data_IF_994132842707
#
_entry.id   IF_994132842707
#
_cell.length_a   1.000
_cell.length_b   1.000
_cell.length_c   1.000
_cell.angle_alpha   90.00
_cell.angle_beta   90.00
_cell.angle_gamma   90.00
#
_symmetry.space_group_name_H-M   'P 1'
#
loop_
_entity.id
_entity.type
_entity.pdbx_description
1 polymer ?
#
# COMPACT_ATOMS: atom_id res chain seq x y z
N UNK A 1 -47.76 -10.01 -53.91
CA UNK A 1 -47.94 -11.33 -53.70
C UNK A 1 -46.81 -11.66 -52.63
N UNK A 2 -47.63 -11.44 -51.09
CA UNK A 2 -47.62 -12.12 -50.47
C UNK A 2 -46.52 -13.52 -50.01
N UNK A 3 -45.74 -13.33 -48.42
CA UNK A 3 -46.61 -13.57 -47.44
C UNK A 3 -45.48 -13.37 -45.94
N UNK A 4 -45.45 -13.08 -44.84
CA UNK A 4 -45.26 -13.36 -43.82
C UNK A 4 -44.82 -14.76 -43.35
N UNK A 5 -44.06 -14.94 -42.76
CA UNK A 5 -44.04 -16.01 -41.14
C UNK A 5 -43.23 -15.88 -40.16
N UNK A 6 -43.78 -15.78 -39.10
CA UNK A 6 -43.14 -16.15 -37.70
C UNK A 6 -43.05 -16.94 -37.45
N UNK A 7 -41.86 -17.27 -36.36
CA UNK A 7 -42.11 -18.39 -35.87
C UNK A 7 -42.31 -18.57 -34.29
N UNK A 8 -43.28 -19.12 -33.79
CA UNK A 8 -43.34 -19.20 -32.23
C UNK A 8 -43.53 -20.75 -32.66
N UNK A 9 -42.86 -21.23 -31.26
CA UNK A 9 -43.39 -22.89 -31.07
C UNK A 9 -42.44 -24.17 -31.38
N UNK A 10 -41.50 -24.86 -30.13
CA UNK A 10 -42.00 -26.10 -29.73
C UNK A 10 -41.19 -26.29 -28.47
N UNK A 11 -41.97 -26.76 -27.28
CA UNK A 11 -40.75 -27.45 -26.43
C UNK A 11 -40.52 -29.06 -27.21
N UNK A 12 -39.45 -29.47 -26.93
CA UNK A 12 -39.45 -30.86 -26.26
C UNK A 12 -38.15 -31.51 -25.75
N UNK A 13 -38.35 -31.90 -24.76
CA UNK A 13 -37.76 -32.21 -23.67
C UNK A 13 -37.39 -33.86 -24.34
N UNK A 14 -35.98 -34.48 -23.65
CA UNK A 14 -35.37 -35.41 -23.98
C UNK A 14 -34.16 -35.32 -22.93
N UNK A 15 -34.56 -35.93 -21.75
CA UNK A 15 -33.46 -36.60 -20.56
C UNK A 15 -32.42 -37.16 -21.38
N UNK A 16 -31.23 -36.88 -21.33
CA UNK A 16 -30.54 -38.01 -20.88
C UNK A 16 -29.73 -37.98 -20.24
N UNK A 17 -29.98 -39.76 -19.49
CA UNK A 17 -29.04 -39.93 -18.41
C UNK A 17 -27.73 -40.10 -17.86
N UNK A 18 -26.89 -39.05 -17.45
CA UNK A 18 -25.55 -39.17 -17.07
C UNK A 18 -25.36 -40.30 -15.90
N UNK A 19 -24.98 -41.35 -16.65
CA UNK A 19 -24.21 -42.73 -16.09
C UNK A 19 -22.65 -42.06 -15.63
N UNK A 20 -22.48 -41.87 -14.33
CA UNK A 20 -21.16 -41.40 -13.71
C UNK A 20 -19.98 -42.52 -14.02
N UNK A 21 -19.78 -43.13 -14.76
CA UNK A 21 -18.39 -43.96 -14.54
C UNK A 21 -17.69 -43.91 -13.18
N UNK A 22 -17.72 -45.17 -12.85
CA UNK A 22 -16.77 -45.27 -11.42
C UNK A 22 -14.97 -45.29 -12.44
N UNK A 23 -13.94 -44.80 -11.11
CA UNK A 23 -12.70 -44.96 -11.88
C UNK A 23 -12.00 -46.13 -11.90
N UNK A 24 -11.40 -46.84 -12.14
CA UNK A 24 -10.76 -48.46 -12.10
C UNK A 24 -9.84 -47.94 -11.37
N UNK A 25 -9.90 -48.90 -10.11
CA UNK A 25 -9.12 -49.34 -9.11
C UNK A 25 -7.79 -50.28 -9.56
N UNK A 26 -6.34 -49.59 -9.45
CA UNK A 26 -5.16 -49.95 -9.44
C UNK A 26 -4.56 -50.58 -8.69
N UNK A 27 -4.33 -51.97 -8.96
CA UNK A 27 -4.19 -53.40 -7.90
C UNK A 27 -2.70 -53.28 -6.92
N UNK A 28 -2.15 -52.73 -7.10
CA UNK A 28 -0.67 -52.08 -7.07
C UNK A 28 -0.94 -51.48 -6.05
N UNK A 29 -2.16 -50.44 -5.08
CA UNK A 29 -1.45 -49.47 -4.22
C UNK A 29 -1.34 -49.73 -2.39
N UNK A 30 -0.58 -49.71 -1.95
CA UNK A 30 -0.40 -50.07 -0.49
C UNK A 30 -0.77 -49.60 0.49
N UNK A 31 -1.28 -50.57 1.29
CA UNK A 31 -2.66 -50.14 2.66
C UNK A 31 -2.18 -49.28 2.96
N UNK A 32 -2.61 -48.04 3.37
CA UNK A 32 -1.96 -47.19 4.41
C UNK A 32 -3.43 -47.40 5.85
N UNK A 33 -2.60 -47.98 6.56
CA UNK A 33 -3.48 -47.68 7.77
C UNK A 33 -4.51 -46.80 8.37
N UNK A 34 -5.74 -46.67 8.09
CA UNK A 34 -7.06 -46.08 8.41
C UNK A 34 -6.86 -45.48 9.85
N UNK A 35 -6.34 -43.95 10.32
CA UNK A 35 -6.35 -43.35 11.19
C UNK A 35 -7.71 -42.92 11.91
N UNK A 36 -8.29 -43.62 12.55
CA UNK A 36 -9.54 -43.72 13.51
C UNK A 36 -9.54 -42.39 13.89
N UNK A 37 -10.41 -41.23 13.34
CA UNK A 37 -10.41 -39.76 13.68
C UNK A 37 -11.33 -39.97 15.18
N UNK A 38 -11.13 -39.97 16.52
CA UNK A 38 -12.10 -39.34 17.65
C UNK A 38 -12.53 -38.29 17.61
N UNK A 39 -13.82 -37.71 17.38
CA UNK A 39 -14.19 -36.84 16.98
C UNK A 39 -15.46 -36.91 17.94
N UNK A 40 -14.85 -36.68 19.47
CA UNK A 40 -15.76 -36.82 20.03
C UNK A 40 -15.10 -36.19 21.77
N UNK A 41 -15.30 -34.89 21.70
CA UNK A 41 -14.73 -34.56 22.57
C UNK A 41 -15.23 -32.94 23.07
N UNK A 42 -15.47 -32.11 22.16
CA UNK A 42 -15.93 -31.12 21.90
C UNK A 42 -17.89 -31.03 21.99
N UNK A 43 -18.29 -31.64 22.13
CA UNK A 43 -19.92 -31.84 22.40
C UNK A 43 -19.77 -32.64 24.07
N UNK A 44 -19.07 -32.96 24.43
CA UNK A 44 -19.05 -33.89 25.88
C UNK A 44 -18.75 -31.95 27.06
N UNK A 45 -17.98 -31.28 26.33
CA UNK A 45 -17.37 -30.10 27.40
C UNK A 45 -19.14 -29.08 27.56
N UNK A 46 -19.76 -28.67 26.27
CA UNK A 46 -21.07 -27.80 26.30
C UNK A 46 -22.45 -28.78 26.77
N UNK A 47 -22.38 -29.92 26.85
CA UNK A 47 -23.37 -30.95 28.04
C UNK A 47 -23.25 -30.59 29.32
N UNK A 48 -22.31 -30.35 30.15
CA UNK A 48 -22.05 -30.12 31.61
C UNK A 48 -21.97 -29.15 31.86
N UNK A 49 -21.95 -27.59 31.34
CA UNK A 49 -21.96 -26.71 31.77
C UNK A 49 -23.43 -26.12 31.91
N UNK A 50 -24.38 -26.71 30.22
CA UNK A 50 -25.80 -26.56 30.17
C UNK A 50 -26.73 -27.22 31.53
N UNK A 51 -26.31 -28.57 31.82
CA UNK A 51 -27.02 -29.28 32.40
C UNK A 51 -26.94 -28.58 34.12
N UNK A 52 -25.50 -27.99 34.50
CA UNK A 52 -25.39 -27.09 36.07
C UNK A 52 -26.43 -26.01 35.86
N UNK A 53 -26.49 -25.23 34.89
CA UNK A 53 -27.37 -23.79 34.56
C UNK A 53 -28.67 -24.07 34.58
N UNK A 54 -29.38 -25.47 33.50
CA UNK A 54 -30.45 -25.65 34.02
C UNK A 54 -30.99 -26.28 35.20
N UNK A 55 -30.61 -26.92 36.04
CA UNK A 55 -30.69 -27.32 37.17
C UNK A 55 -30.54 -26.27 37.67
N UNK A 56 -29.91 -25.25 38.39
CA UNK A 56 -30.32 -23.65 38.79
C UNK A 56 -31.04 -22.82 38.85
N UNK A 57 -31.32 -23.09 37.37
CA UNK A 57 -32.74 -21.99 36.46
C UNK A 57 -34.16 -22.78 37.19
N UNK A 58 -34.32 -24.20 36.92
CA UNK A 58 -35.12 -25.03 37.22
C UNK A 58 -35.12 -25.49 38.51
N UNK A 59 -34.55 -25.51 39.31
CA UNK A 59 -34.65 -25.05 40.75
C UNK A 59 -35.04 -23.95 41.48
N UNK A 60 -34.61 -23.33 41.02
CA UNK A 60 -35.23 -21.24 41.21
C UNK A 60 -36.35 -21.14 40.75
N UNK A 61 -36.83 -21.81 39.69
CA UNK A 61 -38.29 -21.59 39.12
C UNK A 61 -38.86 -22.50 39.98
N UNK A 62 -38.52 -23.54 40.35
CA UNK A 62 -39.33 -24.53 40.86
C UNK A 62 -40.02 -23.59 42.48
N UNK A 63 -39.23 -23.52 43.18
CA UNK A 63 -39.04 -23.20 44.32
C UNK A 63 -40.10 -21.75 44.86
N UNK A 64 -39.72 -20.88 42.99
CA UNK A 64 -40.89 -19.18 43.12
C UNK A 64 -42.30 -20.02 42.54
N UNK A 65 -42.47 -20.78 41.78
CA UNK A 65 -43.78 -21.23 41.69
C UNK A 65 -44.78 -22.21 42.61
N UNK A 66 -44.20 -22.76 43.60
CA UNK A 66 -44.83 -23.71 44.93
C UNK A 66 -44.76 -22.83 45.69
N UNK A 67 -43.94 -21.61 46.14
CA UNK A 67 -44.38 -20.65 46.62
C UNK A 67 -45.73 -19.77 46.92
N UNK A 68 -46.05 -20.24 46.01
CA UNK A 68 -47.39 -19.25 45.86
C UNK A 68 -48.96 -19.88 46.39
N UNK A 69 -49.18 -20.95 47.27
CA UNK A 69 -50.07 -22.00 47.41
C UNK A 69 -50.28 -22.61 48.96
N UNK A 70 -49.25 -22.45 49.73
CA UNK A 70 -49.47 -22.74 50.83
C UNK A 70 -48.26 -21.93 52.15
N UNK A 71 -48.83 -22.00 53.18
CA UNK A 71 -48.39 -20.99 54.45
C UNK A 71 -46.79 -21.25 54.90
N UNK A 72 -45.70 -21.99 54.19
CA UNK A 72 -44.51 -22.42 54.92
C UNK A 72 -43.32 -21.33 53.58
N UNK A 73 -43.29 -20.47 54.04
CA UNK A 73 -42.24 -20.04 53.82
C UNK A 73 -40.61 -20.59 54.35
N UNK A 74 -40.08 -20.94 53.01
CA UNK A 74 -39.06 -21.65 52.91
C UNK A 74 -37.96 -20.64 53.07
N UNK A 75 -36.84 -20.77 54.29
CA UNK A 75 -36.34 -19.79 55.12
C UNK A 75 -34.76 -19.26 53.72
N UNK A 76 -34.48 -18.18 53.68
CA UNK A 76 -33.40 -18.03 53.27
C UNK A 76 -31.86 -18.78 53.65
N UNK A 77 -31.93 -19.73 54.81
CA UNK A 77 -31.11 -20.56 54.96
C UNK A 77 -31.17 -21.89 54.11
N UNK A 78 -32.44 -22.62 54.08
CA UNK A 78 -32.62 -23.37 53.34
C UNK A 78 -32.34 -23.45 51.53
N UNK A 79 -32.13 -21.93 51.37
CA UNK A 79 -32.12 -21.74 49.62
C UNK A 79 -30.53 -21.84 49.98
N UNK A 80 -29.92 -21.16 50.79
CA UNK A 80 -28.39 -20.97 50.47
C UNK A 80 -27.95 -22.85 51.02
N UNK A 81 -28.31 -23.64 51.79
CA UNK A 81 -28.01 -24.76 52.21
C UNK A 81 -28.21 -25.67 50.89
N UNK A 82 -28.73 -25.78 49.93
CA UNK A 82 -28.97 -26.35 48.59
C UNK A 82 -28.05 -25.62 47.55
N UNK A 83 -28.18 -24.05 47.88
CA UNK A 83 -26.88 -23.78 46.66
C UNK A 83 -25.30 -24.31 47.36
N UNK A 84 -25.29 -24.29 48.17
CA UNK A 84 -23.97 -24.75 49.04
C UNK A 84 -23.48 -25.99 48.98
N UNK A 85 -24.16 -26.76 48.65
CA UNK A 85 -24.37 -28.59 48.53
C UNK A 85 -24.39 -28.27 46.91
N UNK A 86 -25.07 -27.61 45.99
CA UNK A 86 -24.68 -27.58 45.00
C UNK A 86 -23.02 -27.34 44.31
N UNK A 87 -22.95 -26.19 44.88
CA UNK A 87 -21.44 -25.67 44.70
C UNK A 87 -20.57 -26.58 45.25
N UNK A 88 -20.69 -27.10 46.08
CA UNK A 88 -19.38 -28.22 47.05
C UNK A 88 -19.85 -29.15 46.23
N UNK A 89 -20.62 -30.02 45.56
CA UNK A 89 -20.77 -31.33 44.23
C UNK A 89 -20.32 -31.12 42.93
N UNK A 90 -20.51 -29.52 42.75
CA UNK A 90 -19.81 -28.59 41.82
C UNK A 90 -17.94 -28.71 41.74
N UNK A 91 -17.76 -28.76 43.08
CA UNK A 91 -15.89 -28.22 43.10
C UNK A 91 -15.68 -29.81 43.57
N UNK A 92 -16.27 -30.48 44.16
CA UNK A 92 -15.44 -32.03 44.23
C UNK A 92 -15.17 -33.12 42.59
N UNK A 93 -15.57 -32.80 42.12
CA UNK A 93 -15.84 -33.11 40.33
C UNK A 93 -14.97 -31.96 39.63
N UNK A 94 -14.63 -31.10 40.36
CA UNK A 94 -13.50 -30.63 39.57
C UNK A 94 -11.94 -30.12 40.12
N UNK A 95 -11.60 -31.52 39.55
CA UNK A 95 -9.85 -31.85 39.09
C UNK A 95 -10.19 -30.96 37.81
N UNK A 96 -9.51 -29.74 37.95
CA UNK A 96 -9.77 -28.88 37.38
C UNK A 96 -8.10 -29.04 36.22
N UNK A 97 -8.38 -29.47 35.21
CA UNK A 97 -7.73 -29.67 33.96
C UNK A 97 -7.04 -28.15 34.23
N UNK A 98 -5.96 -27.87 35.01
CA UNK A 98 -5.56 -26.83 34.83
C UNK A 98 -5.26 -26.39 32.99
N UNK A 99 -6.25 -25.30 32.74
CA UNK A 99 -5.42 -25.17 31.45
C UNK A 99 -4.13 -24.09 31.71
N UNK A 100 -3.25 -25.23 31.71
CA UNK A 100 -1.59 -24.56 31.36
C UNK A 100 -2.08 -24.04 30.12
N UNK A 101 -1.95 -22.52 30.57
CA UNK A 101 -1.85 -21.37 29.27
C UNK A 101 -0.11 -21.86 28.95
N UNK A 102 0.25 -23.09 28.69
CA UNK A 102 1.57 -23.03 27.39
C UNK A 102 1.62 -21.80 26.91
N UNK A 103 2.49 -20.81 27.00
CA UNK A 103 2.81 -19.85 26.39
C UNK A 103 3.73 -20.91 25.58
N UNK A 104 3.34 -21.55 24.30
CA UNK A 104 4.30 -21.64 23.65
C UNK A 104 5.01 -20.60 22.96
N UNK A 105 6.28 -20.28 23.39
CA UNK A 105 7.50 -19.85 22.52
C UNK A 105 7.32 -19.69 21.87
N UNK A 106 7.02 -19.87 20.41
CA UNK A 106 7.07 -20.21 19.07
C UNK A 106 7.83 -18.92 18.38
N UNK A 107 9.49 -19.44 18.67
CA UNK A 107 10.28 -18.52 17.50
C UNK A 107 9.97 -19.19 16.31
N UNK A 108 9.90 -18.33 15.04
CA UNK A 108 9.56 -18.88 13.77
C UNK A 108 11.02 -17.86 13.57
N UNK A 109 11.03 -18.78 12.22
CA UNK A 109 12.45 -17.47 11.35
C UNK A 109 11.83 -16.19 11.47
N UNK A 110 10.63 -15.74 11.30
CA UNK A 110 10.24 -14.93 10.74
C UNK A 110 10.10 -13.86 11.89
N UNK A 111 9.48 -14.72 12.89
CA UNK A 111 10.01 -13.61 14.46
C UNK A 111 11.56 -12.88 14.35
N UNK A 112 12.30 -13.88 14.35
CA UNK A 112 13.50 -13.68 14.71
C UNK A 112 14.05 -12.21 13.21
N UNK A 113 13.61 -12.57 12.25
CA UNK A 113 13.85 -11.21 11.52
C UNK A 113 13.61 -10.59 11.30
N UNK A 114 12.08 -10.34 11.82
CA UNK A 114 11.48 -9.02 12.47
C UNK A 114 12.46 -8.55 13.64
N UNK A 115 12.39 -8.69 14.56
CA UNK A 115 13.19 -8.60 16.00
C UNK A 115 14.33 -8.18 15.46
N UNK A 116 15.08 -8.39 14.57
CA UNK A 116 16.40 -8.02 14.43
C UNK A 116 16.14 -6.38 13.31
N UNK A 117 15.26 -6.18 13.07
CA UNK A 117 15.42 -4.79 12.00
C UNK A 117 14.00 -3.89 12.28
N UNK A 118 12.92 -4.91 12.94
CA UNK A 118 12.08 -3.54 13.77
C UNK A 118 12.75 -2.12 14.04
N UNK A 119 13.39 -2.43 14.62
CA UNK A 119 13.83 -0.60 15.63
C UNK A 119 14.58 0.14 14.39
N UNK A 120 14.52 -0.27 12.93
CA UNK A 120 14.95 0.44 11.98
C UNK A 120 14.06 1.15 11.05
N UNK A 121 12.62 0.32 11.76
CA UNK A 121 11.21 0.94 10.96
C UNK A 121 10.70 1.95 12.20
N UNK A 122 10.34 3.10 11.41
CA UNK A 122 9.75 4.31 11.93
C UNK A 122 8.52 4.33 11.90
N UNK A 123 8.00 5.60 12.63
CA UNK A 123 6.65 6.22 12.20
C UNK A 123 7.46 7.74 11.57
N UNK A 124 6.64 7.95 10.59
CA UNK A 124 7.29 9.52 10.18
C UNK A 124 5.61 9.89 10.38
N UNK A 125 5.41 11.23 10.65
CA UNK A 125 4.39 12.03 11.10
C UNK A 125 4.37 13.22 10.36
N UNK A 126 4.03 13.80 9.22
CA UNK A 126 3.74 14.81 8.65
C UNK A 126 2.99 15.90 9.60
N UNK A 127 3.22 17.01 9.65
CA UNK A 127 2.69 17.80 10.71
C UNK A 127 2.36 19.28 9.64
N UNK A 128 1.18 19.88 10.10
CA UNK A 128 0.48 21.24 9.52
C UNK A 128 0.20 22.05 10.09
N UNK A 129 0.66 23.18 9.62
CA UNK A 129 -0.40 24.59 10.78
C UNK A 129 -1.62 24.48 10.58
N UNK A 130 -2.31 24.18 11.70
CA UNK A 130 -3.66 24.56 11.18
C UNK A 130 -4.05 25.99 11.25
N UNK A 131 -4.50 26.70 10.37
CA UNK A 131 -5.60 27.63 10.04
C UNK A 131 -6.71 27.65 10.64
N UNK A 132 -6.52 28.46 11.72
CA UNK A 132 -8.13 28.94 12.06
C UNK A 132 -8.90 29.36 11.41
N UNK A 133 -10.42 28.67 11.19
CA UNK A 133 -10.89 29.15 10.49
C UNK A 133 -11.75 30.39 10.92
N UNK A 134 -11.21 31.04 11.66
CA UNK A 134 -11.88 32.02 12.20
C UNK A 134 -11.11 33.29 11.62
N UNK A 135 -10.10 33.20 11.35
CA UNK A 135 -9.08 34.06 10.60
C UNK A 135 -9.27 34.25 8.83
N UNK A 136 -9.70 33.42 8.40
CA UNK A 136 -10.33 33.08 6.98
C UNK A 136 -11.77 33.92 6.44
N UNK A 137 -12.14 34.36 7.71
CA UNK A 137 -13.98 35.19 7.63
C UNK A 137 -13.87 36.44 8.37
N UNK A 138 -12.88 37.04 8.73
CA UNK A 138 -12.29 38.37 8.99
C UNK A 138 -13.27 39.05 10.73
N UNK A 139 -13.35 37.49 11.39
CA UNK A 139 -14.48 37.86 12.84
C UNK A 139 -13.20 38.54 13.47
N UNK A 140 -12.58 38.74 13.74
CA UNK A 140 -12.14 39.93 15.06
C UNK A 140 -13.06 40.26 15.99
N UNK A 141 -13.07 39.46 17.41
CA UNK A 141 -13.92 39.54 17.90
C UNK A 141 -13.09 41.36 18.68
N UNK A 142 -13.91 41.86 19.20
CA UNK A 142 -12.88 42.94 19.37
C UNK A 142 -13.44 43.04 21.18
N UNK A 143 -12.19 42.27 21.85
CA UNK A 143 -12.30 42.22 22.85
C UNK A 143 -10.70 42.50 23.24
N UNK A 144 -10.10 44.07 23.79
CA UNK A 144 -9.32 44.46 24.52
C UNK A 144 -7.89 43.80 25.01
N UNK A 145 -7.11 43.70 24.53
CA UNK A 145 -5.69 44.17 24.88
C UNK A 145 -4.86 42.85 25.88
N UNK A 146 -4.93 41.97 24.93
CA UNK A 146 -3.53 41.09 25.27
C UNK A 146 -2.76 40.21 24.21
N UNK A 147 -1.30 40.79 23.90
CA UNK A 147 -1.27 40.73 22.43
C UNK A 147 -0.99 38.99 23.06
N UNK A 148 -1.46 38.12 22.41
CA UNK A 148 -1.18 36.99 22.28
C UNK A 148 -0.49 36.46 20.74
N UNK A 149 0.79 36.19 20.83
CA UNK A 149 1.89 35.78 20.31
C UNK A 149 0.71 33.91 19.96
N UNK A 150 0.15 34.66 18.75
CA UNK A 150 -0.68 33.45 18.04
C UNK A 150 0.57 32.45 17.89
N UNK A 151 0.73 31.33 18.74
CA UNK A 151 1.13 29.72 18.28
C UNK A 151 0.26 29.50 17.24
N UNK A 152 0.90 28.88 15.94
CA UNK A 152 -0.05 28.52 15.14
C UNK A 152 0.61 26.99 15.57
N UNK A 153 -1.21 25.85 15.84
CA UNK A 153 -0.60 25.08 16.36
C UNK A 153 -0.01 24.13 15.66
N UNK A 154 0.79 22.86 15.31
CA UNK A 154 1.04 21.81 14.19
C UNK A 154 -0.21 20.85 14.85
N UNK A 155 -0.71 20.51 13.47
CA UNK A 155 -1.15 19.04 13.66
C UNK A 155 -0.73 17.97 12.73
N UNK A 156 -1.18 16.82 13.13
CA UNK A 156 -0.73 15.84 12.31
C UNK A 156 -1.95 15.80 11.23
N UNK A 157 -1.31 15.78 9.79
CA UNK A 157 -1.75 15.44 8.73
C UNK A 157 -2.30 14.25 8.04
N UNK A 158 -1.03 13.76 7.91
CA UNK A 158 -1.06 12.31 7.54
C UNK A 158 0.13 10.98 8.70
N UNK A 159 0.37 10.01 8.07
CA UNK A 159 1.38 9.46 8.81
C UNK A 159 1.81 8.38 8.03
N UNK A 160 2.68 7.81 8.03
CA UNK A 160 3.30 6.68 7.41
C UNK A 160 4.37 6.23 8.04
N UNK A 161 5.45 5.51 7.15
CA UNK A 161 6.28 4.48 7.59
C UNK A 161 7.75 5.25 7.27
N UNK A 162 8.49 4.62 7.71
CA UNK A 162 10.18 5.15 6.94
C UNK A 162 10.86 4.20 7.84
N UNK A 163 12.47 4.18 7.17
CA UNK A 163 13.72 2.67 7.26
C UNK A 163 14.93 3.60 7.24
N UNK A 164 15.48 3.30 8.23
CA UNK A 164 16.89 4.15 8.54
C UNK A 164 17.39 3.04 7.93
N UNK A 165 18.32 3.77 7.12
CA UNK A 165 19.11 2.70 6.19
C UNK A 165 20.91 3.33 6.35
N UNK A 166 20.98 4.17 7.09
CA UNK A 166 22.78 4.75 7.41
C UNK A 166 22.66 5.63 8.39
N UNK A 167 23.62 5.34 8.93
CA UNK A 167 24.19 6.65 9.89
C UNK A 167 25.59 7.00 9.51
N UNK A 168 25.66 8.22 9.53
CA UNK A 168 27.10 8.88 9.12
C UNK A 168 27.64 10.21 9.95
N UNK A 169 28.27 9.73 11.22
CA UNK A 169 28.77 11.05 12.08
C UNK A 169 27.80 10.89 13.09
N UNK A 170 27.32 12.21 13.18
CA UNK A 170 26.54 12.75 14.31
C UNK A 170 24.62 13.05 13.46
N UNK A 171 24.55 11.97 12.25
CA UNK A 171 22.88 12.07 11.55
C UNK A 171 23.73 10.78 11.00
N UNK A 172 21.79 10.53 10.71
CA UNK A 172 21.01 9.31 10.59
C UNK A 172 20.10 9.95 9.35
N UNK A 173 20.02 9.05 8.22
CA UNK A 173 19.31 8.89 7.43
C UNK A 173 18.12 7.70 6.92
N UNK A 174 16.79 8.46 6.85
CA UNK A 174 15.39 7.68 7.01
C UNK A 174 15.23 7.77 5.32
N UNK A 175 15.03 6.72 4.69
CA UNK A 175 13.91 6.54 3.61
C UNK A 175 12.41 6.65 3.99
N UNK A 176 11.60 6.79 3.14
CA UNK A 176 10.21 7.26 3.23
C UNK A 176 9.96 7.25 1.82
N UNK A 177 8.41 7.45 1.80
CA UNK A 177 7.70 7.71 0.74
C UNK A 177 7.70 9.18 0.59
N UNK A 178 7.47 10.28 -0.52
CA UNK A 178 7.35 11.62 -0.70
C UNK A 178 5.36 11.77 -0.30
N UNK A 179 5.00 10.87 -0.83
CA UNK A 179 3.12 11.15 -0.75
C UNK A 179 3.03 11.47 1.02
N UNK A 180 3.93 11.01 1.55
CA UNK A 180 4.06 10.64 3.07
C UNK A 180 4.55 11.73 3.91
N UNK A 181 5.41 12.44 3.18
CA UNK A 181 5.83 13.98 3.56
C UNK A 181 5.43 15.41 3.12
N UNK A 182 4.74 15.34 1.99
CA UNK A 182 4.25 16.07 0.80
C UNK A 182 3.14 16.89 1.35
N UNK A 183 3.11 18.49 1.24
CA UNK A 183 3.05 19.77 2.07
C UNK A 183 3.40 19.82 3.47
N UNK A 184 4.38 19.33 4.28
CA UNK A 184 4.04 19.27 5.84
C UNK A 184 5.41 20.66 5.80
N UNK A 185 4.88 21.07 6.90
CA UNK A 185 5.44 22.75 8.04
C UNK A 185 6.56 21.90 8.93
N UNK A 186 6.43 20.49 9.53
CA UNK A 186 7.14 20.25 10.06
C UNK A 186 7.46 18.71 9.72
N UNK A 187 8.30 17.54 10.67
CA UNK A 187 7.84 16.41 10.04
C UNK A 187 8.99 15.62 11.65
N UNK A 188 7.86 14.62 11.95
CA UNK A 188 8.39 13.79 13.14
C UNK A 188 8.99 12.42 13.25
N UNK A 189 9.75 12.04 13.30
CA UNK A 189 9.97 10.34 13.55
C UNK A 189 9.58 10.30 14.59
N UNK A 190 8.82 8.80 14.91
CA UNK A 190 8.85 8.34 16.17
C UNK A 190 9.00 7.06 15.84
N UNK A 191 10.48 6.90 16.99
CA UNK A 191 11.15 5.47 16.83
C UNK A 191 10.19 4.36 17.36
N UNK A 192 10.45 2.90 17.48
CA UNK A 192 10.18 1.81 18.23
C UNK A 192 9.58 2.13 19.65
N UNK A 193 10.76 2.49 20.35
CA UNK A 193 10.38 3.02 21.99
C UNK A 193 9.87 4.07 22.10
N UNK A 194 9.43 4.87 21.13
CA UNK A 194 8.57 5.87 21.71
C UNK A 194 9.35 7.15 21.39
N UNK A 195 9.93 7.42 21.34
CA UNK A 195 11.26 8.22 21.29
C UNK A 195 10.44 9.15 20.32
N UNK A 196 10.46 10.67 20.16
CA UNK A 196 10.24 11.16 19.14
C UNK A 196 11.56 12.32 18.57
N UNK A 197 11.54 12.37 17.44
CA UNK A 197 12.93 13.94 16.72
C UNK A 197 12.23 13.98 15.67
N UNK A 198 12.73 15.71 15.16
CA UNK A 198 12.29 16.16 14.38
C UNK A 198 13.00 15.54 12.96
N UNK A 199 12.63 16.14 12.16
CA UNK A 199 13.49 15.51 10.83
C UNK A 199 13.58 16.49 10.15
N UNK A 200 14.73 16.69 9.18
CA UNK A 200 15.18 17.79 8.23
C UNK A 200 14.91 16.67 6.67
N UNK A 201 13.93 17.29 5.84
CA UNK A 201 14.53 16.95 4.35
C UNK A 201 15.11 16.69 3.69
N UNK A 202 16.39 15.84 3.49
CA UNK A 202 17.33 15.86 2.48
C UNK A 202 17.33 16.28 1.50
N UNK A 203 15.94 15.65 0.52
CA UNK A 203 15.65 15.45 -0.58
C UNK A 203 14.28 14.89 -0.52
N UNK A 204 14.06 15.09 -1.77
CA UNK A 204 12.29 13.75 -2.33
C UNK A 204 12.11 14.25 -3.93
N UNK A 205 11.18 12.84 -4.24
CA UNK A 205 11.23 13.22 -5.64
C UNK A 205 9.71 12.67 -5.56
N UNK A 206 8.94 13.31 -5.58
CA UNK A 206 7.40 13.02 -6.35
C UNK A 206 7.02 11.82 -7.35
N UNK A 207 7.95 12.19 -8.46
CA UNK A 207 7.91 10.96 -9.76
C UNK A 207 8.13 8.99 -9.17
N UNK A 208 9.14 9.25 -8.24
CA UNK A 208 9.62 7.81 -8.05
C UNK A 208 9.04 7.53 -6.31
N UNK A 209 8.33 8.67 -5.92
CA UNK A 209 7.49 8.59 -4.80
C UNK A 209 8.20 8.07 -3.48
N UNK A 210 9.86 8.52 -3.29
CA UNK A 210 10.76 8.51 -2.77
C UNK A 210 11.40 9.91 -2.26
N UNK A 211 11.57 9.57 -0.53
CA UNK A 211 12.05 10.95 0.22
C UNK A 211 13.10 10.40 0.94
N UNK A 212 14.48 11.47 1.18
CA UNK A 212 15.51 11.23 2.40
C UNK A 212 15.01 12.35 3.47
N UNK A 213 15.17 11.83 4.54
CA UNK A 213 15.04 12.63 5.81
C UNK A 213 16.28 12.41 6.53
N UNK A 214 16.78 13.01 7.57
CA UNK A 214 17.97 13.29 8.06
C UNK A 214 17.36 13.78 9.38
N UNK A 215 18.21 12.45 10.72
CA UNK A 215 17.62 12.94 12.49
C UNK A 215 18.87 12.85 13.10
N UNK A 216 19.13 12.98 14.19
CA UNK A 216 20.29 12.79 15.51
C UNK A 216 20.15 11.26 15.08
N UNK A 217 21.42 11.38 14.88
CA UNK A 217 22.11 9.49 15.46
C UNK A 217 21.86 9.20 16.44
N UNK A 218 21.74 10.06 17.78
CA UNK A 218 22.16 9.25 18.78
C UNK A 218 20.62 8.97 19.63
N UNK A 219 19.54 8.65 18.83
CA UNK A 219 18.29 7.90 18.82
C UNK A 219 18.29 6.78 18.29
N UNK A 220 19.24 6.11 17.60
CA UNK A 220 19.45 5.35 16.60
C UNK A 220 19.87 3.84 17.01
N UNK A 221 19.42 2.76 17.05
CA UNK A 221 19.94 1.82 18.24
C UNK A 221 20.56 0.44 16.26
N UNK A 222 19.46 0.22 15.87
CA UNK A 222 19.39 -0.39 14.32
C UNK A 222 19.50 0.24 13.42
N UNK A 223 20.39 -0.30 12.22
CA UNK A 223 20.17 0.61 10.72
C UNK A 223 19.92 -0.91 10.01
N UNK A 224 18.99 -0.71 8.67
CA UNK A 224 18.11 -1.58 7.55
C UNK A 224 19.56 -1.82 7.04
N UNK A 225 19.66 -3.09 6.57
CA UNK A 225 20.92 -3.52 5.68
C UNK A 225 19.89 -3.37 4.02
N UNK A 226 20.18 -3.57 3.10
CA UNK A 226 19.39 -3.38 1.97
C UNK A 226 20.00 -4.71 0.68
N UNK A 227 18.76 -5.59 0.87
CA UNK A 227 19.29 -6.77 -0.54
C UNK A 227 19.40 -6.37 -1.74
N UNK A 228 19.93 -7.68 -2.47
CA UNK A 228 19.53 -7.41 -3.77
C UNK A 228 18.49 -8.01 -4.34
N UNK A 229 17.30 -6.75 -5.18
CA UNK A 229 15.88 -6.60 -5.50
C UNK A 229 16.12 -7.63 -7.15
N UNK A 230 17.23 -7.63 -8.11
CA UNK A 230 17.47 -8.30 -9.19
C UNK A 230 17.75 -9.35 -8.80
N UNK A 231 17.78 -9.94 -7.89
CA UNK A 231 17.77 -11.46 -8.09
C UNK A 231 16.78 -12.56 -7.76
N UNK A 232 15.53 -11.46 -6.84
CA UNK A 232 14.54 -12.27 -6.39
C UNK A 232 13.86 -13.37 -7.01
N UNK A 233 13.10 -13.99 -7.10
CA UNK A 233 11.88 -14.92 -7.27
C UNK A 233 10.59 -15.14 -6.84
N UNK A 234 10.20 -14.95 -7.75
CA UNK A 234 8.29 -15.40 -7.55
C UNK A 234 8.02 -16.01 -6.45
N UNK A 235 7.59 -16.10 -5.58
CA UNK A 235 7.43 -17.67 -4.76
C UNK A 235 7.94 -17.25 -3.75
N UNK A 236 9.27 -15.66 -3.59
CA UNK A 236 10.26 -15.87 -2.20
C UNK A 236 9.62 -15.67 -0.72
N UNK A 237 9.37 -15.93 0.45
CA UNK A 237 8.86 -15.11 1.33
C UNK A 237 9.01 -13.69 1.32
N UNK A 238 8.13 -12.67 1.65
CA UNK A 238 7.98 -11.30 1.90
C UNK A 238 7.69 -10.86 3.45
N UNK A 239 8.06 -10.03 3.69
CA UNK A 239 7.42 -9.39 4.99
C UNK A 239 7.81 -7.97 5.00
N UNK A 240 6.23 -7.53 5.08
CA UNK A 240 5.82 -6.19 5.19
C UNK A 240 5.90 -5.47 6.52
N UNK A 241 7.01 -4.70 6.61
CA UNK A 241 7.12 -4.15 8.01
C UNK A 241 6.69 -2.75 8.07
N UNK A 242 5.79 -1.85 8.78
CA UNK A 242 5.50 -0.16 8.84
C UNK A 242 5.46 -0.14 10.39
N UNK A 243 5.03 1.29 11.10
CA UNK A 243 4.51 2.05 12.02
C UNK A 243 3.62 2.94 12.02
N UNK A 244 2.42 2.09 11.34
CA UNK A 244 1.46 3.16 11.23
C UNK A 244 1.31 3.19 12.63
N UNK A 245 0.17 5.04 12.42
CA UNK A 245 -0.50 5.23 13.71
C UNK A 245 0.16 5.63 14.82
N UNK A 246 1.57 5.74 14.66
CA UNK A 246 2.47 6.33 15.56
C UNK A 246 2.83 5.21 17.24
N UNK A 247 3.16 5.28 18.04
CA UNK A 247 3.75 4.58 19.23
C UNK A 247 2.50 3.28 19.37
N UNK A 248 0.92 3.77 19.08
CA UNK A 248 -0.59 2.58 19.78
C UNK A 248 -0.70 1.44 18.64
N UNK A 249 0.49 1.71 17.28
CA UNK A 249 0.75 0.48 15.98
C UNK A 249 1.77 0.30 15.84
N UNK A 250 3.05 0.84 16.70
CA UNK A 250 4.11 1.14 16.65
C UNK A 250 4.78 -0.98 15.66
N UNK A 251 5.03 -0.96 14.60
CA UNK A 251 5.68 -2.10 14.14
C UNK A 251 4.63 -3.10 13.45
N UNK A 252 3.81 -2.60 12.33
CA UNK A 252 2.81 -3.64 12.12
C UNK A 252 3.77 -4.34 11.52
N UNK A 253 3.44 -5.70 11.08
CA UNK A 253 4.04 -6.72 10.38
C UNK A 253 3.09 -7.74 9.39
N UNK A 254 3.22 -7.88 8.14
CA UNK A 254 2.63 -8.91 7.24
C UNK A 254 3.16 -9.39 6.65
N UNK A 255 2.90 -10.76 6.53
CA UNK A 255 3.70 -11.79 5.66
C UNK A 255 2.92 -12.13 4.08
N UNK A 256 3.71 -12.38 3.35
CA UNK A 256 3.60 -12.94 2.12
C UNK A 256 4.65 -13.34 1.47
N UNK A 257 4.24 -12.89 0.06
CA UNK A 257 5.33 -13.85 -1.17
C UNK A 257 5.27 -12.66 -1.94
N UNK A 258 6.77 -12.88 -2.76
CA UNK A 258 7.00 -12.30 -3.94
C UNK A 258 6.03 -12.66 -4.71
N UNK A 259 4.91 -11.82 -5.68
CA UNK A 259 3.82 -12.39 -6.49
C UNK A 259 4.07 -12.34 -8.01
N UNK A 260 4.85 -11.19 -8.26
CA UNK A 260 5.43 -10.28 -9.30
C UNK A 260 6.94 -9.53 -8.98
N UNK A 261 7.62 -9.29 -10.26
CA UNK A 261 8.80 -8.60 -10.51
C UNK A 261 8.68 -7.67 -11.70
N UNK A 262 8.86 -6.46 -11.91
CA UNK A 262 9.13 -5.78 -12.76
C UNK A 262 7.54 -5.47 -13.73
N UNK A 263 7.24 -5.41 -12.49
CA UNK A 263 5.62 -4.78 -12.68
C UNK A 263 5.50 -3.65 -13.36
N UNK A 264 5.41 -3.47 -14.70
CA UNK A 264 5.01 -1.89 -15.03
C UNK A 264 3.26 -1.63 -14.60
N UNK A 265 3.37 -0.41 -13.37
CA UNK A 265 2.22 0.34 -12.84
C UNK A 265 2.08 1.81 -13.03
N UNK A 266 0.86 2.33 -13.50
CA UNK A 266 0.46 3.44 -14.19
C UNK A 266 0.08 4.14 -12.82
N UNK A 267 0.73 5.30 -12.64
CA UNK A 267 0.72 6.45 -11.53
C UNK A 267 0.01 7.64 -12.21
N UNK A 268 -0.99 8.05 -11.25
CA UNK A 268 -1.67 9.40 -11.44
C UNK A 268 -1.02 10.17 -9.83
N UNK A 269 0.12 11.34 -10.82
CA UNK A 269 0.92 11.87 -9.53
C UNK A 269 0.30 13.31 -9.04
N UNK A 270 -0.50 13.97 -10.17
CA UNK A 270 -1.56 15.38 -9.72
C UNK A 270 -2.87 14.72 -9.28
N UNK A 271 -3.23 13.56 -9.69
CA UNK A 271 -4.54 13.31 -9.31
C UNK A 271 -5.80 13.39 -10.00
N UNK A 272 -5.96 13.80 -11.53
CA UNK A 272 -6.09 13.99 -12.64
C UNK A 272 -7.13 13.24 -13.62
N UNK A 273 -6.36 11.72 -13.17
CA UNK A 273 -7.09 10.66 -13.75
C UNK A 273 -6.34 10.11 -14.70
N UNK A 274 -5.24 10.91 -15.15
CA UNK A 274 -4.39 10.25 -16.05
C UNK A 274 -3.16 9.70 -15.50
N UNK A 275 -2.57 8.43 -16.09
CA UNK A 275 -1.51 8.14 -16.23
C UNK A 275 -0.04 9.11 -16.05
N UNK A 276 0.19 9.80 -15.41
CA UNK A 276 1.62 10.35 -15.66
C UNK A 276 3.00 9.67 -15.61
N UNK A 277 3.13 8.63 -15.06
CA UNK A 277 4.58 7.99 -14.60
C UNK A 277 4.12 6.30 -14.65
N UNK A 278 5.33 6.06 -15.11
CA UNK A 278 4.94 4.03 -14.82
C UNK A 278 5.72 3.60 -14.24
N UNK A 279 5.97 3.39 -12.82
CA UNK A 279 6.81 2.70 -11.91
C UNK A 279 7.00 1.17 -12.10
N UNK A 280 8.03 0.87 -11.95
CA UNK A 280 8.85 -0.82 -11.98
C UNK A 280 8.45 -0.94 -10.63
N UNK A 281 7.93 -2.28 -10.32
CA UNK A 281 7.60 -2.52 -8.98
C UNK A 281 7.77 -4.11 -9.08
N UNK A 282 7.76 -4.27 -7.05
CA UNK A 282 7.99 -5.43 -6.60
C UNK A 282 5.92 -6.19 -6.18
N UNK A 283 5.61 -6.48 -6.60
CA UNK A 283 4.50 -7.21 -6.57
C UNK A 283 4.35 -8.08 -5.37
N UNK A 284 3.52 -8.06 -3.76
CA UNK A 284 3.01 -8.96 -3.44
C UNK A 284 1.93 -8.62 -2.15
N UNK A 285 1.70 -10.60 -2.48
CA UNK A 285 0.29 -10.63 -1.28
C UNK A 285 0.27 -10.15 -0.37
N UNK A 286 1.86 -9.68 0.30
CA UNK A 286 1.74 -9.24 1.81
C UNK A 286 0.95 -8.14 1.89
N UNK A 287 -0.22 -7.67 2.34
CA UNK A 287 -0.68 -7.01 3.04
C UNK A 287 -0.65 -5.55 3.08
N UNK A 288 -0.56 -4.56 2.27
CA UNK A 288 0.02 -3.25 2.43
C UNK A 288 -1.37 -2.28 2.86
N UNK A 289 -1.11 -1.70 3.53
CA UNK A 289 -2.41 -0.78 4.31
C UNK A 289 -1.85 0.85 4.15
N UNK A 290 -3.02 2.06 4.57
CA UNK A 290 -2.25 3.08 5.11
C UNK A 290 -1.74 2.65 6.68
N UNK A 291 -0.21 3.40 6.38
CA UNK A 291 0.75 3.52 7.15
C UNK A 291 1.81 2.98 6.98
N UNK A 292 2.06 1.68 6.63
CA UNK A 292 3.23 0.86 5.62
C UNK A 292 4.08 1.54 5.16
N UNK A 293 3.21 2.31 4.13
CA UNK A 293 3.68 3.15 3.41
C UNK A 293 5.05 4.07 3.74
N UNK A 294 6.24 4.00 3.38
CA UNK A 294 7.49 4.41 3.19
C UNK A 294 8.32 3.32 4.19
N UNK A 295 7.16 2.12 4.51
CA UNK A 295 8.07 0.99 5.20
C UNK A 295 8.91 0.02 4.57
N UNK A 296 9.40 -1.41 5.16
CA UNK A 296 10.38 -1.91 4.38
C UNK A 296 9.40 -2.72 4.05
N UNK A 297 9.81 -3.77 2.75
CA UNK A 297 9.78 -5.24 2.23
C UNK A 297 10.98 -5.70 2.64
N UNK A 298 10.99 -6.53 3.54
CA UNK A 298 12.18 -7.86 3.80
C UNK A 298 11.55 -8.74 3.04
N UNK A 299 13.30 -9.45 3.16
CA UNK A 299 13.32 -10.85 2.34
C UNK A 299 13.51 -11.82 3.57
N UNK A 300 13.67 -12.76 3.64
CA UNK A 300 13.43 -14.09 4.70
C UNK A 300 15.08 -14.12 5.69
N UNK A 301 15.65 -13.37 5.39
CA UNK A 301 16.96 -13.02 5.77
C UNK A 301 17.31 -11.61 6.56
N UNK A 302 15.72 -10.74 6.31
CA UNK A 302 15.68 -9.73 7.33
C UNK A 302 16.37 -8.29 6.26
N UNK A 303 16.65 -8.17 5.03
CA UNK A 303 17.22 -7.58 4.40
C UNK A 303 16.21 -6.68 3.81
N UNK A 304 15.86 -5.06 3.44
CA UNK A 304 15.51 -4.79 2.59
C UNK A 304 15.18 -4.69 1.16
N UNK A 305 14.44 -5.38 0.36
CA UNK A 305 14.00 -5.32 -1.10
C UNK A 305 13.05 -5.01 -2.20
N UNK A 306 13.09 -3.72 -0.70
CA UNK A 306 11.44 -2.95 -1.43
C UNK A 306 11.25 -1.74 -0.51
N UNK A 307 10.69 -0.76 -0.55
CA UNK A 307 9.96 0.38 0.40
C UNK A 307 8.74 0.20 -0.35
N UNK A 308 7.82 -0.22 -0.07
CA UNK A 308 6.33 -0.20 0.77
C UNK A 308 5.26 0.75 0.28
N UNK A 309 4.80 1.11 -1.19
CA UNK A 309 4.00 2.32 -1.16
C UNK A 309 2.70 1.91 -2.15
N UNK A 310 1.89 2.69 -1.09
CA UNK A 310 0.22 2.88 -1.14
C UNK A 310 -0.59 3.17 -2.72
N UNK A 311 0.62 4.47 -3.08
CA UNK A 311 0.43 5.05 -3.79
C UNK A 311 0.38 4.55 -5.58
N UNK A 312 0.87 3.75 -5.55
CA UNK A 312 1.21 2.69 -6.68
C UNK A 312 0.15 1.41 -7.16
N UNK A 313 -0.60 1.22 -5.71
CA UNK A 313 -1.80 0.35 -5.25
C UNK A 313 -2.86 0.92 -6.16
N UNK A 314 -3.42 -0.29 -6.33
CA UNK A 314 -4.54 -0.31 -7.07
C UNK A 314 -5.77 -0.33 -5.70
N UNK A 315 -6.76 0.73 -5.36
CA UNK A 315 -7.69 0.41 -4.64
C UNK A 315 -8.85 -0.45 -4.79
N UNK A 316 -8.67 -1.23 -5.93
CA UNK A 316 -9.89 -2.12 -6.12
C UNK A 316 -9.34 -3.43 -5.93
N UNK A 317 -8.33 -4.35 -5.76
CA UNK A 317 -7.92 -5.27 -5.56
C UNK A 317 -7.38 -6.11 -3.98
N UNK A 318 -8.23 -6.70 -3.44
CA UNK A 318 -7.47 -6.70 -2.10
C UNK A 318 -6.33 -7.57 -2.78
N UNK A 319 -5.22 -8.18 -1.86
CA UNK A 319 -3.77 -8.93 -1.98
C UNK A 319 -2.99 -8.63 -2.92
N UNK A 320 -2.99 -7.25 -3.81
CA UNK A 320 -1.71 -6.69 -4.43
C UNK A 320 -1.73 -5.72 -3.35
N UNK A 321 -0.30 -6.12 -3.13
CA UNK A 321 0.47 -4.87 -2.64
C UNK A 321 1.79 -4.70 -3.77
N UNK A 322 2.20 -3.61 -3.36
CA UNK A 322 3.68 -3.00 -4.47
C UNK A 322 4.52 -2.13 -3.37
N UNK A 323 5.74 -2.41 -3.63
CA UNK A 323 7.00 -2.07 -2.88
C UNK A 323 8.20 -1.51 -4.41
N UNK A 324 8.23 -0.18 -4.02
CA UNK A 324 9.78 -0.06 -4.96
C UNK A 324 11.31 -0.57 -4.82
N UNK A 325 11.62 -1.09 -5.70
CA UNK A 325 12.64 -2.45 -5.63
C UNK A 325 13.96 -1.43 -5.13
N UNK A 326 14.63 -2.68 -4.09
CA UNK A 326 15.89 -1.61 -3.66
C UNK A 326 16.76 -1.02 -3.68
N UNK A 327 17.35 -1.75 -5.50
CA UNK A 327 18.07 -1.67 -6.51
C UNK A 327 17.71 -0.19 -7.19
N UNK A 328 16.50 0.29 -7.23
CA UNK A 328 16.15 1.82 -7.69
C UNK A 328 15.88 2.81 -6.34
N UNK A 329 15.70 2.62 -5.30
CA UNK A 329 15.65 2.92 -4.07
C UNK A 329 16.76 3.53 -3.74
N UNK A 330 17.79 2.28 -3.76
CA UNK A 330 19.66 2.64 -3.82
C UNK A 330 19.97 3.63 -4.81
N UNK A 331 19.63 3.61 -5.56
CA UNK A 331 19.91 4.76 -6.71
C UNK A 331 19.19 6.39 -6.49
N UNK A 332 18.05 6.10 -6.15
CA UNK A 332 17.83 7.26 -5.94
C UNK A 332 18.12 8.37 -4.69
N UNK A 333 17.79 7.55 -3.55
CA UNK A 333 18.41 7.81 -2.24
C UNK A 333 20.20 8.55 -2.29
N UNK A 334 20.90 7.50 -3.04
CA UNK A 334 22.14 8.11 -3.58
C UNK A 334 22.21 9.62 -4.09
N UNK A 335 21.23 9.92 -5.06
CA UNK A 335 21.24 11.12 -5.82
C UNK A 335 20.58 12.32 -5.21
N UNK A 336 19.46 12.05 -3.97
CA UNK A 336 18.72 12.95 -3.30
C UNK A 336 19.59 13.25 -2.32
N UNK A 337 20.67 12.48 -1.61
CA UNK A 337 21.90 12.94 -0.68
C UNK A 337 22.87 13.74 -1.27
N UNK A 338 23.17 13.36 -2.72
CA UNK A 338 24.02 13.97 -3.04
C UNK A 338 23.64 15.28 -3.24
N UNK A 339 22.49 16.06 -3.89
CA UNK A 339 22.50 16.76 -5.23
C UNK A 339 20.83 17.52 -4.44
N UNK A 340 20.14 16.59 -2.91
CA UNK A 340 19.17 17.70 -2.88
C UNK A 340 17.71 17.49 -3.72
N UNK A 341 18.03 16.87 -4.96
CA UNK A 341 17.22 16.66 -6.01
C UNK A 341 17.33 15.43 -7.20
N UNK A 342 16.24 15.45 -7.76
CA UNK A 342 16.89 14.32 -8.76
C UNK A 342 16.67 15.03 -9.98
N UNK A 343 18.06 15.21 -11.00
CA UNK A 343 18.18 16.34 -12.05
C UNK A 343 17.71 15.28 -13.01
N UNK A 344 16.88 15.63 -13.66
CA UNK A 344 16.03 15.23 -14.52
C UNK A 344 16.50 15.78 -16.09
N UNK A 345 16.41 15.08 -17.60
CA UNK A 345 16.40 15.88 -18.28
C UNK A 345 14.99 16.27 -18.64
N UNK A 346 15.19 17.60 -19.54
CA UNK A 346 13.59 18.15 -19.80
C UNK A 346 13.81 18.84 -21.17
N UNK A 347 12.49 17.91 -21.73
CA UNK A 347 12.42 18.05 -23.19
C UNK A 347 11.23 19.78 -24.08
N UNK A 348 11.01 20.21 -22.50
CA UNK A 348 10.19 21.53 -22.37
C UNK A 348 9.25 21.37 -23.71
N UNK A 349 8.10 20.61 -23.30
CA UNK A 349 6.89 20.59 -24.08
C UNK A 349 5.47 20.59 -23.17
N UNK A 350 4.26 21.14 -23.48
CA UNK A 350 3.17 20.90 -23.25
C UNK A 350 2.51 19.75 -24.32
N UNK A 351 2.51 18.33 -23.19
CA UNK A 351 1.88 17.42 -23.82
C UNK A 351 0.24 16.99 -23.59
N UNK A 352 -0.14 16.52 -24.57
CA UNK A 352 -1.19 15.66 -24.27
C UNK A 352 -1.40 14.19 -25.45
N UNK A 353 -2.33 13.52 -24.24
CA UNK A 353 -2.14 12.14 -25.04
C UNK A 353 -3.05 11.71 -26.09
N UNK A 354 -2.28 11.80 -27.75
CA UNK A 354 -3.38 11.78 -28.78
C UNK A 354 -4.50 11.47 -29.12
N UNK A 355 -4.72 10.23 -28.18
CA UNK A 355 -5.88 9.94 -27.72
C UNK A 355 -7.17 11.00 -27.13
N UNK A 356 -6.59 11.82 -26.41
CA UNK A 356 -7.42 12.85 -26.21
C UNK A 356 -7.89 13.92 -27.20
N UNK A 357 -7.31 13.89 -28.01
CA UNK A 357 -7.25 15.29 -29.40
C UNK A 357 -8.53 14.63 -30.04
N UNK A 358 -9.28 15.35 -30.35
CA UNK A 358 -10.57 14.77 -31.24
C UNK A 358 -10.11 14.51 -32.58
N UNK A 359 -10.32 13.06 -33.15
CA UNK A 359 -10.27 12.69 -34.27
C UNK A 359 -10.53 13.67 -35.12
N UNK A 360 -11.36 14.70 -35.15
CA UNK A 360 -11.73 15.39 -36.48
C UNK A 360 -10.64 16.58 -36.39
N UNK A 361 -9.98 16.52 -35.33
CA UNK A 361 -8.25 17.55 -35.12
C UNK A 361 -7.52 16.70 -35.87
N UNK A 362 -7.24 15.54 -35.57
CA UNK A 362 -6.32 14.56 -35.97
C UNK A 362 -6.42 14.28 -37.08
N UNK A 363 -7.52 14.56 -37.82
CA UNK A 363 -7.48 14.44 -39.56
C UNK A 363 -7.55 15.99 -40.44
N UNK A 364 -8.09 16.89 -39.67
CA UNK A 364 -8.02 17.85 -40.37
C UNK A 364 -6.89 18.74 -40.19
N UNK A 365 -6.43 18.90 -39.02
CA UNK A 365 -5.53 20.01 -38.68
C UNK A 365 -3.90 18.74 -38.37
N UNK A 366 -3.56 18.41 -38.00
CA UNK A 366 -2.86 17.27 -38.58
C UNK A 366 -2.36 16.58 -39.08
N UNK A 367 -3.46 16.01 -39.91
CA UNK A 367 -3.06 15.05 -40.96
C UNK A 367 -2.85 13.97 -40.93
N UNK A 368 -3.00 13.18 -39.63
CA UNK A 368 -2.20 12.04 -39.58
C UNK A 368 -2.78 10.78 -40.18
N UNK A 369 -1.98 10.23 -40.80
CA UNK A 369 -2.37 9.27 -41.27
C UNK A 369 -3.39 8.39 -40.58
N UNK A 370 -4.42 6.93 -40.93
CA UNK A 370 -4.95 6.53 -40.75
C UNK A 370 -4.47 5.03 -40.03
N UNK A 371 -3.02 5.04 -39.88
CA UNK A 371 -2.09 3.87 -39.17
C UNK A 371 -1.23 4.22 -37.42
N UNK A 372 -1.41 5.73 -37.53
CA UNK A 372 -0.74 6.28 -36.38
C UNK A 372 -2.35 6.50 -35.16
N UNK A 373 -1.89 5.83 -33.89
CA UNK A 373 -3.25 5.10 -33.32
C UNK A 373 -2.67 5.90 -31.70
N UNK A 374 -1.07 6.24 -31.71
CA UNK A 374 -0.95 6.77 -30.72
C UNK A 374 -0.04 7.50 -30.21
N UNK A 375 0.71 8.08 -29.58
CA UNK A 375 1.76 9.78 -29.66
C UNK A 375 1.23 10.41 -28.64
N UNK A 376 2.21 11.50 -28.83
CA UNK A 376 2.20 12.95 -28.08
C UNK A 376 1.89 13.68 -28.71
N UNK A 377 0.81 14.51 -28.50
CA UNK A 377 0.51 16.23 -29.21
C UNK A 377 1.22 16.83 -28.61
N UNK A 378 1.97 17.78 -28.97
CA UNK A 378 2.67 18.84 -28.51
C UNK A 378 1.84 20.25 -28.57
N UNK A 379 1.02 20.43 -27.49
CA UNK A 379 0.12 22.00 -27.50
C UNK A 379 0.96 22.66 -27.75
N UNK A 380 2.08 22.80 -26.60
CA UNK A 380 2.85 23.98 -26.86
C UNK A 380 4.75 23.72 -26.74
N UNK A 381 5.54 24.80 -27.07
CA UNK A 381 6.89 24.50 -26.69
C UNK A 381 7.12 25.85 -25.52
N UNK A 382 7.98 25.23 -24.97
CA UNK A 382 8.53 26.55 -24.16
C UNK A 382 9.71 26.94 -24.22
N UNK A 383 9.15 28.55 -24.54
CA UNK A 383 11.02 29.44 -25.01
C UNK A 383 12.27 29.12 -24.94
N UNK A 384 12.93 28.98 -25.17
CA UNK A 384 14.71 28.30 -25.03
C UNK A 384 14.78 27.12 -24.51
N UNK A 385 14.32 26.06 -24.14
CA UNK A 385 13.81 24.43 -24.66
C UNK A 385 14.53 24.19 -25.42
N UNK A 386 14.86 22.72 -24.95
CA UNK A 386 15.47 21.94 -25.93
C UNK A 386 14.74 21.53 -27.53
N UNK A 387 13.68 21.32 -26.83
CA UNK A 387 12.30 21.41 -27.96
C UNK A 387 12.40 22.21 -28.78
N UNK A 388 12.37 24.01 -28.32
CA UNK A 388 12.24 24.64 -29.73
C UNK A 388 13.97 24.74 -30.35
N UNK A 389 14.77 24.38 -29.40
CA UNK A 389 16.43 24.26 -30.12
C UNK A 389 16.63 23.27 -31.18
N UNK A 390 15.35 22.22 -31.28
CA UNK A 390 15.68 21.07 -31.94
C UNK A 390 14.51 21.60 -33.00
N UNK A 391 13.84 22.49 -33.27
CA UNK A 391 12.89 22.91 -34.19
C UNK A 391 12.00 22.65 -34.12
N UNK A 392 11.13 21.73 -32.97
CA UNK A 392 9.83 20.82 -32.41
C UNK A 392 8.81 22.14 -32.18
N UNK A 393 7.31 21.78 -32.53
CA UNK A 393 6.17 23.30 -32.54
C UNK A 393 4.99 22.43 -32.35
N UNK A 394 4.52 23.92 -31.65
CA UNK A 394 2.91 23.38 -31.53
C UNK A 394 2.29 22.46 -32.63
N UNK A 395 1.34 21.39 -32.32
CA UNK A 395 0.56 20.31 -33.67
C UNK A 395 1.95 19.47 -34.01
N UNK A 396 2.61 19.61 -34.09
CA UNK A 396 3.73 18.07 -33.73
C UNK A 396 3.32 16.79 -33.15
N UNK A 397 3.12 15.69 -33.54
CA UNK A 397 2.87 14.30 -32.18
C UNK A 397 4.08 13.74 -32.59
N UNK A 398 4.59 13.40 -31.44
CA UNK A 398 5.62 12.67 -30.89
C UNK A 398 5.42 11.08 -31.28
N UNK A 399 6.08 10.27 -31.90
CA UNK A 399 5.80 8.88 -32.08
C UNK A 399 7.00 7.97 -31.63
N UNK A 400 8.27 8.80 -31.58
CA UNK A 400 9.22 7.74 -31.01
C UNK A 400 10.51 8.98 -30.73
N UNK A 401 11.02 8.58 -29.35
CA UNK A 401 12.09 9.22 -29.40
C UNK A 401 13.37 7.79 -28.16
N UNK A 402 14.11 8.72 -28.47
CA UNK A 402 15.60 7.76 -28.74
C UNK A 402 15.37 6.54 -29.01
N UNK A 403 15.24 5.57 -29.74
CA UNK A 403 14.77 4.90 -30.30
C UNK A 403 13.55 3.30 -29.59
N UNK A 404 12.88 4.42 -28.78
CA UNK A 404 11.50 3.63 -27.89
C UNK A 404 10.67 4.64 -28.67
N UNK A 405 9.17 3.42 -28.43
CA UNK A 405 7.95 3.94 -29.06
C UNK A 405 7.05 4.62 -28.56
N UNK A 406 6.38 5.88 -28.59
CA UNK A 406 5.61 7.13 -27.96
C UNK A 406 4.52 6.36 -28.80
N UNK A 407 3.85 5.70 -27.42
CA UNK A 407 2.42 6.21 -27.44
C UNK A 407 1.52 6.77 -26.55
N UNK A 408 1.92 7.37 -25.71
CA UNK A 408 1.33 8.84 -24.85
C UNK A 408 2.08 8.76 -23.80
N UNK A 409 2.07 10.20 -23.10
CA UNK A 409 2.62 11.29 -22.54
C UNK A 409 3.89 9.84 -21.47
N UNK A 410 2.98 9.15 -20.56
CA UNK A 410 3.55 8.26 -19.96
C UNK A 410 5.42 7.40 -20.48
N UNK A 411 4.64 7.27 -21.39
CA UNK A 411 5.87 6.42 -22.25
C UNK A 411 7.11 7.58 -22.91
N UNK A 412 6.45 8.79 -23.51
CA UNK A 412 7.50 9.87 -23.68
C UNK A 412 8.30 10.38 -22.40
N UNK A 413 7.56 10.09 -21.29
CA UNK A 413 8.47 10.69 -19.90
C UNK A 413 9.66 9.64 -19.95
N UNK A 414 9.10 8.15 -19.68
CA UNK A 414 9.56 6.99 -19.51
C UNK A 414 10.77 7.11 -20.62
N UNK A 415 10.94 7.07 -21.61
CA UNK A 415 12.08 7.04 -22.81
C UNK A 415 13.11 8.31 -22.37
N UNK A 416 12.04 9.28 -21.70
CA UNK A 416 12.76 11.12 -21.43
C UNK A 416 13.85 10.72 -20.38
N UNK A 417 13.56 9.99 -19.36
CA UNK A 417 14.28 9.81 -17.93
C UNK A 417 14.92 9.06 -17.46
N UNK A 418 15.33 7.95 -18.90
CA UNK A 418 16.19 6.82 -18.90
C UNK A 418 17.64 7.80 -19.63
N UNK A 419 17.51 8.96 -20.23
CA UNK A 419 18.43 9.96 -20.74
C UNK A 419 19.15 10.00 -19.64
N UNK A 420 20.10 11.24 -19.92
CA UNK A 420 21.24 11.91 -19.42
C UNK A 420 20.69 13.21 -19.51
N UNK A 421 20.54 13.88 -18.79
CA UNK A 421 20.27 15.22 -18.74
C UNK A 421 20.61 16.34 -19.53
N UNK A 422 21.81 16.01 -20.31
CA UNK A 422 23.04 16.26 -21.52
C UNK A 422 22.83 15.59 -22.78
N UNK A 423 21.95 14.35 -22.76
CA UNK A 423 22.36 13.64 -23.99
C UNK A 423 21.47 14.58 -25.12
N UNK A 424 21.96 13.85 -26.49
CA UNK A 424 21.87 14.06 -27.67
C UNK A 424 20.77 12.88 -28.29
N UNK A 425 19.57 13.18 -28.68
CA UNK A 425 18.46 11.99 -28.45
C UNK A 425 17.80 12.76 -30.10
N UNK A 426 17.73 11.43 -30.93
CA UNK A 426 16.88 11.63 -32.21
C UNK A 426 15.27 11.32 -31.59
N UNK A 427 14.45 12.40 -32.14
CA UNK A 427 12.76 12.12 -32.09
C UNK A 427 11.85 12.54 -33.12
N UNK A 428 11.10 11.36 -33.21
CA UNK A 428 10.85 11.05 -34.72
C UNK A 428 9.10 11.52 -34.62
N UNK A 429 8.73 12.25 -35.18
CA UNK A 429 7.41 13.61 -34.91
C UNK A 429 6.54 13.22 -36.31
N UNK A 430 5.42 13.18 -36.59
CA UNK A 430 4.51 14.21 -37.21
C UNK A 430 4.28 15.43 -37.53
N UNK A 431 4.25 16.30 -38.22
CA UNK A 431 4.05 17.26 -38.75
C UNK A 431 3.04 17.44 -40.19
N UNK A 432 1.99 17.80 -39.96
CA UNK A 432 1.06 18.40 -41.39
C UNK A 432 1.39 17.27 -42.47
N UNK A 433 1.39 15.40 -41.35
CA UNK A 433 0.80 14.30 -42.15
C UNK A 433 1.88 13.88 -42.12
N UNK A 434 3.23 14.26 -42.55
CA UNK A 434 4.74 13.52 -42.90
C UNK A 434 5.56 13.47 -41.64
N UNK A 435 6.22 12.13 -41.70
CA UNK A 435 6.92 11.82 -40.51
C UNK A 435 8.48 12.71 -40.80
N UNK A 436 8.93 13.45 -39.59
CA UNK A 436 10.31 13.82 -39.67
C UNK A 436 11.01 13.30 -38.64
N UNK A 437 12.22 13.48 -38.31
CA UNK A 437 12.83 13.02 -37.69
C UNK A 437 14.29 14.86 -37.13
N UNK A 438 13.94 14.70 -35.87
CA UNK A 438 14.94 15.79 -35.34
C UNK A 438 15.60 14.90 -34.46
N UNK A 439 17.07 15.86 -34.02
CA UNK A 439 18.22 15.87 -33.12
C UNK A 439 18.01 16.76 -31.81
N UNK A 440 17.70 16.15 -30.82
CA UNK A 440 17.21 17.06 -29.35
C UNK A 440 18.42 16.95 -29.10
N UNK A 441 18.97 18.33 -28.23
CA UNK A 441 19.96 18.24 -27.44
C UNK A 441 19.32 18.55 -25.83
N UNK A 442 19.06 17.37 -24.91
CA UNK A 442 18.67 17.56 -23.60
C UNK A 442 18.62 18.75 -23.07
N UNK A 443 18.33 19.37 -21.79
CA UNK A 443 18.98 20.09 -20.69
C UNK A 443 18.18 19.78 -19.37
N UNK A 444 18.84 19.93 -18.05
CA UNK A 444 18.73 19.53 -17.02
C UNK A 444 17.45 20.38 -16.64
N UNK A 445 16.36 19.71 -16.06
CA UNK A 445 15.13 20.45 -15.63
C UNK A 445 15.29 21.34 -14.60
N UNK A 446 14.95 22.99 -15.25
CA UNK A 446 15.42 23.99 -13.89
C UNK A 446 13.84 24.23 -13.56
N UNK A 447 14.32 23.83 -12.17
CA UNK A 447 13.47 24.05 -10.54
C UNK A 447 12.74 25.45 -10.96
N UNK A 448 12.91 26.27 -11.44
CA UNK A 448 12.29 27.33 -10.91
C UNK A 448 10.99 27.73 -11.98
N UNK A 449 10.33 26.19 -12.68
CA UNK A 449 9.05 26.17 -12.94
C UNK A 449 8.16 25.42 -12.31
N UNK A 450 8.03 25.11 -10.96
CA UNK A 450 7.54 24.33 -10.30
C UNK A 450 6.91 24.94 -9.59
N UNK A 451 6.57 26.23 -9.36
CA UNK A 451 5.51 27.10 -8.36
C UNK A 451 4.66 27.91 -9.60
N UNK A 452 3.79 27.52 -10.15
CA UNK A 452 2.78 27.90 -10.96
C UNK A 452 1.47 27.01 -10.91
#
# INVERSE_FOLDING_TARGET
MSQSNDPNNLNDQSSVDNQIDEPIKNPNEPHRPEKKERKLTALQSGLIGGAVAAVLISGVGYAMTTANDTDDQISTEEVQSIVDEAVSSAQADNTASSVQSTSLDVTTDVSETVANVQDAVVSVVNMTESVSTYDLFGFTSPTQGETTTESSELETSSEGSGVIYKVDGDTAYVVTNNHVIDGADAINIIMADGTQVEAEVVGSDPWTDLAVLEISSDVVTTVAEFGDSDSLKVGEPAIAIGSPLGSEYATTVTQGIISGLDRSVPVDIDGDGTSDWVANVIQTDAAINPGNSGGALLNAAGQVIGINSMKVSSDQVEGMGFAIPAGEVQTIIGELEANGEIVRPELGVSMVDLNRVSLDYQSQNLQLPDDVDGGVYVAEVSAGSAAEAAGLQADDVIVEFAGEAVTDSASLRQALYQQKSDASVEVSFYRNGELQTTTVQLQPQNNSSATQ
#
